data_IF_172479330193
#
_entry.id   IF_172479330193
#
_cell.length_a   1.000
_cell.length_b   1.000
_cell.length_c   1.000
_cell.angle_alpha   90.00
_cell.angle_beta   90.00
_cell.angle_gamma   90.00
#
_symmetry.space_group_name_H-M   'P 1'
#
loop_
_entity.id
_entity.type
_entity.pdbx_description
1 polymer ?
#
# COMPACT_ATOMS: atom_id res chain seq x y z
N UNK A 1 -11.32 43.06 33.16
CA UNK A 1 -10.30 42.39 32.45
C UNK A 1 -9.99 41.40 32.96
N UNK A 2 -10.11 40.60 34.53
CA UNK A 2 -9.35 39.74 35.12
C UNK A 2 -10.80 38.63 34.41
N UNK A 3 -11.97 38.80 34.64
CA UNK A 3 -12.98 37.79 34.44
C UNK A 3 -13.06 37.26 32.68
N UNK A 4 -12.64 38.60 31.96
CA UNK A 4 -12.80 38.51 30.45
C UNK A 4 -11.78 36.97 30.52
N UNK A 5 -10.58 37.79 30.75
CA UNK A 5 -9.00 36.31 30.60
C UNK A 5 -9.66 35.10 31.12
N UNK A 6 -10.33 35.04 32.32
CA UNK A 6 -10.36 33.70 32.64
C UNK A 6 -11.74 33.42 31.76
N UNK A 7 -12.70 33.69 31.32
CA UNK A 7 -13.65 32.83 30.35
C UNK A 7 -12.71 32.80 29.20
N UNK A 8 -11.71 33.45 28.42
CA UNK A 8 -11.28 33.45 27.49
C UNK A 8 -10.27 31.95 27.36
N UNK A 9 -9.61 31.65 28.25
CA UNK A 9 -8.89 30.94 29.41
C UNK A 9 -9.56 29.49 28.90
N UNK A 10 -10.76 29.61 29.85
CA UNK A 10 -11.69 28.50 29.89
C UNK A 10 -12.00 27.76 28.07
N UNK A 11 -12.56 28.98 27.80
CA UNK A 11 -13.33 29.05 26.00
C UNK A 11 -11.78 28.23 25.28
N UNK A 12 -10.87 28.46 25.34
CA UNK A 12 -9.41 27.83 24.54
C UNK A 12 -9.33 26.20 25.20
N UNK A 13 -9.17 25.80 26.32
CA UNK A 13 -9.48 24.43 26.95
C UNK A 13 -10.57 23.98 26.27
N UNK A 14 -11.53 24.03 26.79
CA UNK A 14 -12.90 23.23 26.19
C UNK A 14 -12.55 23.23 24.30
N UNK A 15 -12.04 23.91 23.73
CA UNK A 15 -11.95 23.83 21.67
C UNK A 15 -10.62 23.02 21.89
N UNK A 16 -9.83 22.97 22.85
CA UNK A 16 -8.82 22.33 22.73
C UNK A 16 -9.10 20.49 23.16
N UNK A 17 -10.26 20.17 24.20
CA UNK A 17 -10.97 19.29 24.72
C UNK A 17 -11.77 18.40 23.65
N UNK A 18 -12.02 19.47 23.57
CA UNK A 18 -12.81 18.98 21.80
C UNK A 18 -12.13 18.16 20.49
N UNK A 19 -11.75 18.90 20.31
CA UNK A 19 -10.18 18.41 18.78
C UNK A 19 -9.79 17.94 19.46
N UNK A 20 -8.93 17.20 20.85
CA UNK A 20 -8.57 16.08 21.57
C UNK A 20 -9.33 15.06 21.20
N UNK A 21 -10.66 15.05 21.71
CA UNK A 21 -11.44 14.08 21.92
C UNK A 21 -11.97 13.78 20.38
N UNK A 22 -11.93 14.06 19.52
CA UNK A 22 -12.40 13.69 17.92
C UNK A 22 -11.27 12.94 17.46
N UNK A 23 -9.72 13.70 18.04
CA UNK A 23 -8.19 12.66 17.25
C UNK A 23 -8.28 11.61 17.92
N UNK A 24 -9.01 11.15 19.35
CA UNK A 24 -8.49 9.82 20.18
C UNK A 24 -9.82 9.45 19.88
N UNK A 25 -11.04 9.54 19.40
CA UNK A 25 -11.92 8.59 18.91
C UNK A 25 -11.79 8.39 17.66
N UNK A 26 -11.03 8.98 16.45
CA UNK A 26 -10.81 8.68 14.84
C UNK A 26 -9.36 7.28 15.22
N UNK A 27 -8.57 7.69 16.13
CA UNK A 27 -7.16 6.51 16.39
C UNK A 27 -8.07 5.63 16.88
N UNK A 28 -8.93 5.49 17.78
CA UNK A 28 -9.36 4.02 18.36
C UNK A 28 -9.88 3.40 17.27
N UNK A 29 -10.84 4.26 16.23
CA UNK A 29 -11.28 3.13 15.03
C UNK A 29 -10.21 2.63 14.28
N UNK A 30 -9.03 3.57 13.90
CA UNK A 30 -7.84 3.04 12.81
C UNK A 30 -7.16 2.00 13.50
N UNK A 31 -6.98 2.25 15.05
CA UNK A 31 -6.31 0.81 15.57
C UNK A 31 -6.88 -0.44 15.58
N UNK A 32 -7.89 -0.36 15.41
CA UNK A 32 -9.36 -1.68 15.13
C UNK A 32 -9.37 -1.64 14.17
N UNK A 33 -9.37 -1.15 12.89
CA UNK A 33 -9.71 -1.40 12.02
C UNK A 33 -7.57 -1.84 11.42
N UNK A 34 -6.55 -1.26 11.92
CA UNK A 34 -5.19 -1.62 11.16
C UNK A 34 -5.26 -3.55 11.96
N UNK A 35 -5.21 -3.55 13.11
CA UNK A 35 -5.23 -4.82 13.76
C UNK A 35 -6.03 -6.00 13.25
N UNK A 36 -7.52 -5.58 12.97
CA UNK A 36 -8.08 -6.34 12.26
C UNK A 36 -7.10 -6.78 10.80
N UNK A 37 -7.20 -5.47 9.85
CA UNK A 37 -6.38 -5.73 8.64
C UNK A 37 -5.29 -6.77 8.91
N UNK A 38 -4.47 -6.76 9.89
CA UNK A 38 -3.32 -7.18 9.97
C UNK A 38 -3.16 -9.10 9.75
N UNK A 39 -4.32 -9.75 11.16
CA UNK A 39 -4.54 -10.69 11.60
C UNK A 39 -5.38 -11.27 10.87
N UNK A 40 -6.02 -11.14 9.87
CA UNK A 40 -7.47 -11.32 8.89
C UNK A 40 -6.52 -12.21 7.71
N UNK A 41 -6.85 -13.22 7.40
CA UNK A 41 -6.54 -13.78 6.35
C UNK A 41 -7.47 -14.07 5.61
N UNK A 42 -7.44 -13.88 4.40
CA UNK A 42 -8.09 -13.53 2.85
C UNK A 42 -9.65 -14.13 3.34
N UNK A 43 -9.77 -15.71 3.83
CA UNK A 43 -10.57 -16.40 4.07
C UNK A 43 -11.53 -15.53 5.65
N UNK A 44 -10.90 -15.15 6.31
CA UNK A 44 -11.28 -14.61 7.63
C UNK A 44 -12.12 -13.27 7.17
N UNK A 45 -11.67 -12.73 5.92
CA UNK A 45 -12.32 -11.58 5.78
C UNK A 45 -13.49 -11.98 4.74
N UNK A 46 -13.63 -13.37 4.22
CA UNK A 46 -14.83 -13.79 3.72
C UNK A 46 -16.15 -14.18 4.30
N UNK A 47 -15.64 -13.88 6.00
CA UNK A 47 -16.53 -13.66 6.68
C UNK A 47 -17.11 -12.27 7.24
N UNK A 48 -18.56 -12.75 6.94
CA UNK A 48 -19.76 -11.45 7.01
C UNK A 48 -19.16 -10.24 8.38
N UNK A 49 -19.37 -10.79 9.75
CA UNK A 49 -19.34 -10.29 10.50
C UNK A 49 -17.49 -9.86 11.12
N UNK A 50 -16.74 -10.01 10.51
CA UNK A 50 -15.36 -9.56 10.60
C UNK A 50 -15.46 -8.48 9.50
N UNK A 51 -15.58 -8.33 8.17
CA UNK A 51 -15.95 -7.67 7.49
C UNK A 51 -16.81 -6.31 7.67
N UNK A 52 -17.90 -6.46 8.22
CA UNK A 52 -19.00 -5.46 8.81
C UNK A 52 -17.77 -4.27 9.86
N UNK A 53 -17.50 -5.03 11.45
CA UNK A 53 -16.73 -5.14 12.30
C UNK A 53 -15.62 -4.31 11.64
N UNK A 54 -14.68 -4.57 10.63
CA UNK A 54 -13.86 -3.47 9.94
C UNK A 54 -14.14 -2.55 9.29
N UNK A 55 -15.44 -2.30 8.65
CA UNK A 55 -16.20 -1.63 7.96
C UNK A 55 -16.49 -0.60 8.74
N UNK A 56 -16.82 -1.03 10.15
CA UNK A 56 -17.53 -0.11 10.18
C UNK A 56 -16.76 1.01 11.50
N UNK A 57 -15.42 0.46 11.69
CA UNK A 57 -13.75 1.07 11.82
C UNK A 57 -13.51 2.03 11.09
N UNK A 58 -13.34 1.52 9.31
CA UNK A 58 -13.18 2.25 8.82
C UNK A 58 -13.99 3.58 7.93
N UNK A 59 -15.17 3.33 8.10
CA UNK A 59 -16.29 4.61 8.02
C UNK A 59 -16.28 5.59 9.53
N UNK A 60 -15.68 4.76 10.76
CA UNK A 60 -15.96 5.56 11.79
C UNK A 60 -14.65 6.72 11.78
N UNK A 61 -13.22 6.04 11.88
CA UNK A 61 -12.12 6.72 11.32
C UNK A 61 -12.19 7.95 10.30
N UNK A 62 -12.80 8.03 9.02
CA UNK A 62 -13.08 8.83 7.77
C UNK A 62 -14.46 9.54 8.45
N UNK A 63 -14.86 9.14 9.24
CA UNK A 63 -16.41 10.64 9.21
C UNK A 63 -15.48 11.15 10.47
N UNK A 64 -14.53 11.31 11.23
CA UNK A 64 -14.04 11.65 12.31
C UNK A 64 -13.13 12.69 11.54
N UNK A 65 -12.09 12.14 10.60
CA UNK A 65 -10.64 12.80 9.80
C UNK A 65 -10.18 12.12 8.27
N UNK A 66 -11.35 12.68 7.55
CA UNK A 66 -11.52 12.13 6.17
C UNK A 66 -10.58 12.56 4.96
N UNK A 67 -9.27 13.56 5.32
CA UNK A 67 -8.47 13.57 4.66
C UNK A 67 -7.20 13.22 5.24
N UNK A 68 -7.30 12.09 6.73
CA UNK A 68 -6.17 11.95 7.41
C UNK A 68 -5.56 10.87 6.67
N UNK A 69 -4.16 10.76 6.18
CA UNK A 69 -3.36 10.16 5.51
C UNK A 69 -3.04 9.12 5.47
N UNK A 70 -3.02 8.20 7.05
CA UNK A 70 -2.86 6.80 7.52
C UNK A 70 -4.37 6.40 7.56
N UNK A 71 -5.44 7.37 7.53
CA UNK A 71 -6.55 6.74 8.12
C UNK A 71 -7.36 6.39 6.22
N UNK A 72 -6.69 7.30 5.07
CA UNK A 72 -7.04 6.43 3.44
C UNK A 72 -6.11 5.37 3.46
N UNK A 73 -4.64 5.17 3.73
CA UNK A 73 -4.18 4.14 3.33
C UNK A 73 -4.90 2.86 3.68
N UNK A 74 -5.57 2.94 5.34
CA UNK A 74 -6.44 1.55 6.39
C UNK A 74 -7.13 1.82 5.27
N UNK A 75 -8.16 2.34 4.93
CA UNK A 75 -9.18 2.51 4.17
C UNK A 75 -8.93 1.88 2.69
N UNK A 76 -7.82 2.20 1.67
CA UNK A 76 -7.15 1.43 0.95
C UNK A 76 -6.95 0.01 1.09
N UNK A 77 -6.04 -0.34 2.15
CA UNK A 77 -6.07 -1.59 2.22
C UNK A 77 -7.24 -2.77 2.68
N UNK A 78 -8.45 -1.82 3.42
CA UNK A 78 -9.52 -2.41 3.46
C UNK A 78 -10.22 -2.77 1.89
N UNK A 79 -10.16 -2.19 1.16
CA UNK A 79 -10.64 -2.00 0.04
C UNK A 79 -10.36 -3.06 -0.82
N UNK A 80 -8.71 -2.91 -1.00
CA UNK A 80 -8.39 -4.35 -1.69
C UNK A 80 -8.56 -6.10 -1.03
N UNK A 81 -8.62 -5.56 0.54
CA UNK A 81 -8.88 -7.09 1.01
C UNK A 81 -9.91 -7.55 0.61
N UNK A 82 -10.92 -6.60 0.45
CA UNK A 82 -12.59 -6.75 0.09
C UNK A 82 -12.86 -7.58 -1.24
N UNK A 83 -11.68 -6.61 -2.15
CA UNK A 83 -11.80 -6.84 -3.65
C UNK A 83 -11.14 -8.63 -3.88
N UNK A 84 -10.14 -8.95 -2.98
CA UNK A 84 -9.92 -10.51 -3.18
C UNK A 84 -11.15 -11.44 -2.31
N UNK A 85 -11.66 -10.93 -1.11
CA UNK A 85 -12.72 -11.84 -0.33
C UNK A 85 -14.03 -11.90 -1.42
N UNK A 86 -13.88 -11.27 -2.43
CA UNK A 86 -15.08 -11.11 -3.28
C UNK A 86 -14.81 -12.35 -4.95
N UNK A 87 -15.43 -12.92 -5.14
CA UNK A 87 -14.98 -13.97 -6.27
C UNK A 87 -15.89 -13.23 -7.53
N UNK A 88 -16.88 -12.20 -7.42
CA UNK A 88 -17.67 -11.16 -8.02
C UNK A 88 -16.81 -10.55 -9.27
N UNK A 89 -16.20 -10.34 -10.11
CA UNK A 89 -15.39 -9.67 -10.93
C UNK A 89 -15.49 -7.91 -10.99
N UNK A 90 -17.30 -7.89 -10.88
CA UNK A 90 -17.50 -6.66 -10.85
C UNK A 90 -17.17 -5.79 -9.89
N UNK A 91 -17.37 -6.41 -8.47
CA UNK A 91 -17.52 -5.79 -7.09
C UNK A 91 -15.65 -6.14 -6.81
N UNK A 92 -14.77 -7.12 -7.07
CA UNK A 92 -13.92 -7.32 -7.26
C UNK A 92 -12.90 -5.73 -7.60
N UNK A 93 -13.33 -5.13 -9.12
CA UNK A 93 -13.03 -4.21 -9.76
C UNK A 93 -13.70 -2.93 -9.07
N UNK A 94 -14.71 -3.28 -8.51
CA UNK A 94 -15.48 -1.58 -8.10
C UNK A 94 -14.50 -1.53 -6.56
N UNK A 95 -14.23 -2.24 -5.37
CA UNK A 95 -13.44 -2.33 -4.51
C UNK A 95 -11.68 -1.64 -4.81
N UNK A 96 -11.45 -2.40 -5.90
CA UNK A 96 -9.50 -1.80 -6.41
C UNK A 96 -10.05 -0.19 -7.00
N UNK A 97 -10.98 0.17 -7.12
CA UNK A 97 -11.28 1.36 -8.07
C UNK A 97 -11.28 2.29 -6.39
N UNK A 98 -11.81 1.88 -5.60
CA UNK A 98 -12.49 2.45 -4.45
C UNK A 98 -11.03 2.37 -3.54
N UNK A 99 -10.13 1.32 -3.41
CA UNK A 99 -8.91 1.15 -3.07
C UNK A 99 -7.67 2.24 -3.81
N UNK A 100 -7.96 2.48 -5.09
CA UNK A 100 -6.92 3.37 -5.77
C UNK A 100 -7.67 4.56 -5.49
N UNK A 101 -8.66 5.30 -5.43
CA UNK A 101 -9.50 6.17 -5.00
C UNK A 101 -8.57 7.04 -3.34
N UNK A 102 -8.80 6.22 -2.49
CA UNK A 102 -8.01 7.00 -1.52
C UNK A 102 -6.95 6.94 -0.74
N UNK A 103 -5.78 5.89 -2.13
CA UNK A 103 -4.58 5.83 -2.11
C UNK A 103 -4.13 7.44 -2.82
N UNK A 104 -5.23 7.54 -3.91
CA UNK A 104 -4.79 8.98 -4.03
C UNK A 104 -5.11 10.39 -3.67
N UNK A 105 -6.02 10.09 -2.51
CA UNK A 105 -6.79 11.05 -1.79
C UNK A 105 -5.38 11.48 -0.92
N UNK A 106 -4.68 10.17 -0.42
CA UNK A 106 -3.94 10.07 0.55
C UNK A 106 -2.50 10.69 0.03
N UNK A 107 -2.00 10.52 -1.00
CA UNK A 107 -0.93 10.61 -1.79
C UNK A 107 -0.94 12.39 -2.11
N UNK A 108 -2.11 13.09 -2.04
CA UNK A 108 -2.49 14.26 -2.89
C UNK A 108 -1.96 15.12 -1.18
N UNK A 109 -2.34 14.53 -0.18
CA UNK A 109 -1.52 14.87 1.50
C UNK A 109 -0.15 15.04 1.61
N UNK A 110 0.19 13.28 1.19
CA UNK A 110 1.45 13.38 1.63
C UNK A 110 2.31 12.61 0.44
N UNK A 111 2.48 13.54 -0.81
CA UNK A 111 3.27 13.19 -1.85
C UNK A 111 4.68 12.85 -1.51
N UNK A 112 5.31 12.84 -0.61
CA UNK A 112 6.59 12.54 -0.05
C UNK A 112 6.55 10.85 0.43
N UNK A 113 5.59 10.34 0.29
CA UNK A 113 5.63 9.24 1.42
C UNK A 113 5.58 7.73 -0.09
N UNK A 114 6.51 7.45 0.11
CA UNK A 114 6.54 6.07 -1.16
C UNK A 114 5.87 4.66 -0.85
N UNK A 115 5.40 4.71 0.34
CA UNK A 115 4.62 3.82 0.51
C UNK A 115 2.93 3.58 -0.39
N UNK A 116 2.76 4.79 -0.19
CA UNK A 116 1.48 5.10 -0.86
C UNK A 116 1.34 4.88 -2.13
N UNK A 117 2.52 5.45 -2.88
CA UNK A 117 2.94 5.85 -4.38
C UNK A 117 3.12 4.16 -4.71
N UNK A 118 3.60 3.27 -4.11
CA UNK A 118 3.71 2.01 -3.91
C UNK A 118 1.99 0.68 -4.08
N UNK A 119 1.45 1.89 -3.05
CA UNK A 119 -0.12 0.90 -2.76
C UNK A 119 -0.44 1.78 -4.56
N UNK A 120 -0.39 2.37 -4.82
CA UNK A 120 -1.15 3.07 -6.30
C UNK A 120 -0.90 1.74 -7.35
N UNK A 121 0.66 1.54 -7.46
CA UNK A 121 0.72 1.39 -8.51
C UNK A 121 0.27 -0.34 -8.82
N UNK A 122 0.86 -0.92 -7.70
CA UNK A 122 0.12 -2.30 -6.79
C UNK A 122 -1.48 -2.23 -7.68
N UNK A 123 -2.13 -1.50 -7.03
CA UNK A 123 -3.81 -1.46 -7.56
C UNK A 123 -3.58 -1.35 -8.70
N UNK A 124 -3.20 -0.54 -9.76
CA UNK A 124 -3.06 0.06 -11.00
C UNK A 124 -2.93 -1.39 -11.20
N UNK A 125 -1.54 -2.00 -11.23
CA UNK A 125 -1.41 -3.39 -12.20
C UNK A 125 -2.26 -4.35 -11.63
N UNK A 126 -3.18 -4.66 -10.47
CA UNK A 126 -4.32 -5.06 -10.22
C UNK A 126 -5.94 -4.93 -11.08
N UNK A 127 -5.59 -3.92 -11.53
CA UNK A 127 -6.66 -3.61 -12.71
C UNK A 127 -6.18 -3.45 -14.12
N UNK A 128 -5.26 -4.26 -14.14
CA UNK A 128 -4.66 -4.18 -15.47
C UNK A 128 -4.19 -2.62 -16.10
N UNK A 129 -4.23 -1.59 -15.10
CA UNK A 129 -4.06 -0.26 -16.00
C UNK A 129 -2.13 -0.23 -16.01
N UNK A 130 -1.71 -0.21 -17.07
CA UNK A 130 -0.47 0.08 -16.91
C UNK A 130 0.11 1.69 -17.64
N UNK A 131 -0.68 2.91 -17.12
CA UNK A 131 -0.56 3.64 -18.36
C UNK A 131 -0.09 5.50 -17.42
N UNK A 132 -0.35 6.01 -17.50
CA UNK A 132 0.77 7.35 -17.27
C UNK A 132 0.95 7.15 -15.53
N UNK A 133 -0.56 7.47 -14.78
CA UNK A 133 -0.43 7.23 -13.60
C UNK A 133 0.37 6.13 -13.23
N UNK A 134 0.16 4.76 -13.44
CA UNK A 134 1.29 3.57 -13.18
C UNK A 134 2.58 4.31 -13.24
N UNK A 135 3.49 4.73 -14.29
CA UNK A 135 4.34 5.02 -14.37
C UNK A 135 4.58 6.27 -13.24
N UNK A 136 4.01 7.37 -13.38
CA UNK A 136 4.12 8.08 -12.19
C UNK A 136 3.95 7.81 -11.10
N UNK A 137 3.41 6.88 -10.91
CA UNK A 137 3.54 6.27 -8.93
C UNK A 137 4.95 5.34 -9.00
N UNK A 138 4.99 4.64 -9.83
CA UNK A 138 6.66 3.93 -9.63
C UNK A 138 7.48 5.38 -9.69
N UNK A 139 7.88 5.86 -10.07
CA UNK A 139 8.31 7.00 -10.37
C UNK A 139 8.59 7.90 -9.23
N UNK A 140 7.57 8.17 -8.46
CA UNK A 140 7.34 9.05 -6.98
C UNK A 140 7.55 7.77 -6.13
N UNK A 141 7.48 6.28 -6.26
CA UNK A 141 7.87 5.05 -5.06
C UNK A 141 8.86 5.34 -4.75
N UNK A 142 10.17 5.29 -6.05
CA UNK A 142 11.25 5.46 -6.33
C UNK A 142 12.36 6.17 -5.89
N UNK A 143 11.41 7.79 -6.33
CA UNK A 143 11.79 8.91 -5.98
C UNK A 143 12.49 9.02 -4.25
N UNK A 144 11.39 8.48 -3.51
CA UNK A 144 11.00 8.83 -1.82
C UNK A 144 11.23 7.48 -1.13
N UNK A 145 11.67 6.46 -2.00
CA UNK A 145 12.00 5.37 -1.34
C UNK A 145 12.85 3.92 -2.24
N UNK A 146 13.56 4.72 -2.45
CA UNK A 146 14.40 4.22 -3.19
C UNK A 146 15.57 2.76 -2.46
N UNK A 147 15.18 3.03 -0.82
CA UNK A 147 15.62 2.12 -0.16
C UNK A 147 15.03 1.31 0.30
N UNK A 148 13.56 1.58 0.02
CA UNK A 148 12.45 0.68 0.90
C UNK A 148 12.31 -0.30 0.59
N UNK A 149 12.26 -1.26 1.15
CA UNK A 149 12.07 -2.68 1.27
C UNK A 149 11.16 -3.15 0.34
N UNK A 150 9.70 -2.80 0.93
CA UNK A 150 8.24 -2.64 0.23
C UNK A 150 7.95 -2.16 -0.88
N UNK A 151 8.84 -0.85 -1.12
CA UNK A 151 8.56 -0.60 -2.72
C UNK A 151 9.68 -1.50 -3.69
N UNK A 152 10.50 -1.97 -3.32
CA UNK A 152 11.73 -2.65 -3.95
C UNK A 152 10.45 -4.32 -4.24
N UNK A 153 9.96 -4.81 -3.06
CA UNK A 153 9.39 -5.92 -3.46
C UNK A 153 8.31 -5.62 -4.41
N UNK A 154 7.26 -4.89 -3.59
CA UNK A 154 6.07 -4.51 -4.76
C UNK A 154 6.16 -4.23 -6.12
N UNK A 155 7.58 -3.12 -6.80
CA UNK A 155 7.63 -3.43 -7.97
C UNK A 155 8.28 -4.39 -8.87
N UNK A 156 9.37 -5.04 -8.03
CA UNK A 156 9.95 -5.85 -8.47
C UNK A 156 8.89 -7.35 -8.78
N UNK A 157 8.10 -7.49 -7.85
CA UNK A 157 6.98 -8.84 -8.21
C UNK A 157 5.83 -8.59 -9.29
N UNK A 158 5.91 -7.20 -9.68
CA UNK A 158 4.14 -7.28 -10.28
C UNK A 158 5.36 -7.03 -11.26
N UNK A 159 6.57 -6.28 -11.86
CA UNK A 159 7.24 -6.58 -12.82
C UNK A 159 7.18 -8.02 -13.46
N UNK A 160 8.06 -8.95 -12.38
CA UNK A 160 8.15 -10.42 -12.63
C UNK A 160 6.97 -11.03 -13.69
N UNK A 161 6.17 -10.51 -12.72
CA UNK A 161 4.53 -11.06 -13.29
C UNK A 161 3.89 -9.92 -14.57
N UNK A 162 3.87 -9.61 -14.88
CA UNK A 162 3.58 -8.04 -15.96
C UNK A 162 4.67 -7.60 -17.02
N UNK A 163 5.47 -8.19 -16.97
CA UNK A 163 7.05 -7.73 -17.52
C UNK A 163 6.82 -6.65 -19.19
N UNK A 164 5.58 -7.78 -19.63
CA UNK A 164 5.42 -7.23 -21.52
C UNK A 164 4.42 -6.10 -21.24
N UNK A 165 4.17 -5.87 -20.15
CA UNK A 165 2.94 -4.60 -20.02
C UNK A 165 3.97 -3.23 -19.86
N UNK A 166 5.12 -3.66 -18.85
CA UNK A 166 6.21 -2.66 -18.73
C UNK A 166 6.60 -1.97 -19.53
N UNK A 167 6.87 -0.11 -19.51
CA UNK A 167 7.93 0.54 -20.20
C UNK A 167 8.79 0.25 -20.04
N UNK A 168 9.97 0.62 -20.96
CA UNK A 168 11.63 0.56 -20.55
C UNK A 168 11.88 1.06 -19.44
N UNK A 169 11.46 2.30 -18.96
CA UNK A 169 11.97 2.65 -17.77
C UNK A 169 11.43 2.35 -16.38
N UNK A 170 10.30 1.47 -16.73
CA UNK A 170 9.58 0.72 -15.06
C UNK A 170 10.41 -0.47 -15.22
N UNK A 171 10.87 -0.99 -16.54
CA UNK A 171 11.84 -2.36 -16.26
C UNK A 171 13.24 -1.78 -15.49
N UNK A 172 13.53 -0.30 -16.07
CA UNK A 172 14.97 0.01 -15.23
C UNK A 172 15.00 0.35 -13.99
N UNK A 173 13.80 0.78 -13.46
CA UNK A 173 13.49 0.90 -11.77
C UNK A 173 13.35 -0.16 -11.32
N UNK A 174 12.68 -1.13 -12.02
CA UNK A 174 12.31 -2.38 -10.84
C UNK A 174 13.28 -3.61 -11.16
N UNK A 175 14.74 -3.17 -12.10
CA UNK A 175 16.03 -3.81 -12.04
C UNK A 175 16.90 -3.02 -10.81
N UNK A 176 16.82 -1.74 -10.67
CA UNK A 176 17.72 -1.26 -9.94
C UNK A 176 17.28 -1.32 -8.70
N UNK A 177 15.76 -1.71 -8.39
CA UNK A 177 15.00 -2.14 -7.06
C UNK A 177 15.56 -3.43 -6.52
N UNK A 178 15.63 -4.57 -7.37
CA UNK A 178 16.19 -5.41 -7.00
C UNK A 178 17.26 -5.74 -6.43
N UNK A 179 18.65 -4.76 -6.67
CA UNK A 179 19.44 -4.21 -6.17
C UNK A 179 19.20 -4.34 -4.40
N UNK A 180 18.10 -3.72 -4.36
CA UNK A 180 17.81 -3.54 -2.30
C UNK A 180 17.43 -4.72 -2.25
N UNK A 181 17.30 -5.99 -2.80
CA UNK A 181 16.06 -7.63 -2.08
C UNK A 181 17.82 -8.71 -2.53
N UNK A 182 18.86 -8.54 -2.69
CA UNK A 182 20.74 -9.31 -2.92
C UNK A 182 20.93 -9.92 -1.71
N UNK A 183 20.12 -9.25 -0.22
CA UNK A 183 20.62 -10.70 0.94
C UNK A 183 19.82 -11.86 0.72
N UNK A 184 20.14 -12.80 1.23
CA UNK A 184 20.01 -14.79 1.08
C UNK A 184 18.57 -14.79 1.20
N UNK A 185 17.55 -14.20 2.33
CA UNK A 185 16.70 -14.29 2.71
C UNK A 185 15.61 -13.60 1.84
N UNK A 186 15.64 -12.00 1.13
CA UNK A 186 14.33 -11.22 0.15
C UNK A 186 15.47 -11.82 -1.20
N UNK A 187 16.31 -12.21 -1.97
CA UNK A 187 16.64 -12.83 -2.88
C UNK A 187 16.25 -14.27 -3.15
N UNK A 188 15.66 -15.27 -2.12
CA UNK A 188 15.10 -16.24 -1.91
C UNK A 188 13.46 -16.34 -2.21
N UNK A 189 13.22 -14.76 -1.71
CA UNK A 189 11.98 -14.69 -1.57
C UNK A 189 11.38 -14.19 -3.15
N UNK A 190 12.05 -13.58 -4.03
CA UNK A 190 12.24 -13.05 -5.02
C UNK A 190 11.95 -14.02 -6.22
N UNK A 191 12.90 -15.03 -6.03
CA UNK A 191 13.17 -16.40 -6.36
C UNK A 191 12.17 -17.19 -6.53
N UNK A 192 11.27 -17.31 -5.20
CA UNK A 192 10.23 -18.62 -5.17
C UNK A 192 9.24 -18.32 -5.25
N UNK A 193 8.84 -16.36 -5.61
CA UNK A 193 7.91 -15.96 -6.45
C UNK A 193 8.00 -16.45 -7.79
N UNK A 194 9.32 -16.38 -8.44
CA UNK A 194 9.44 -16.45 -9.86
C UNK A 194 9.13 -17.93 -9.83
N UNK A 195 8.94 -18.81 -9.34
CA UNK A 195 9.33 -20.24 -9.47
C UNK A 195 7.49 -20.39 -9.47
N UNK A 196 6.68 -19.61 -8.60
CA UNK A 196 5.12 -19.52 -8.61
C UNK A 196 4.80 -19.22 -9.60
N UNK A 197 4.87 -18.63 -10.39
CA UNK A 197 4.32 -17.81 -11.49
C UNK A 197 4.95 -17.92 -12.68
N UNK A 198 6.45 -19.54 -12.71
CA UNK A 198 6.38 -19.75 -13.74
C UNK A 198 7.29 -18.72 -14.72
N UNK A 199 7.77 -17.80 -14.54
CA UNK A 199 8.73 -16.77 -14.74
C UNK A 199 10.13 -17.05 -14.39
N UNK A 200 10.40 -18.12 -13.61
CA UNK A 200 12.05 -18.56 -12.95
C UNK A 200 13.09 -18.15 -14.28
N UNK A 201 13.10 -19.08 -15.51
CA UNK A 201 13.89 -18.21 -17.00
C UNK A 201 14.10 -17.05 -17.10
N UNK A 202 12.94 -16.20 -16.73
CA UNK A 202 13.25 -14.92 -17.22
C UNK A 202 14.36 -13.97 -15.84
N UNK A 203 13.56 -14.18 -14.78
CA UNK A 203 14.05 -13.92 -13.44
C UNK A 203 15.99 -14.38 -13.95
N UNK A 204 16.09 -15.28 -13.89
CA UNK A 204 17.50 -16.13 -13.78
C UNK A 204 18.60 -15.01 -14.74
N UNK A 205 17.46 -15.17 -16.15
CA UNK A 205 17.78 -14.33 -16.96
C UNK A 205 18.75 -13.11 -16.86
N UNK A 206 17.47 -12.44 -16.34
CA UNK A 206 17.70 -10.69 -16.02
C UNK A 206 18.67 -10.45 -14.72
N UNK A 207 18.60 -11.95 -13.93
CA UNK A 207 19.96 -11.56 -12.67
C UNK A 207 21.45 -11.75 -13.61
N UNK A 208 21.27 -12.40 -14.15
CA UNK A 208 22.62 -12.86 -15.10
C UNK A 208 23.08 -11.48 -15.85
N UNK A 209 22.20 -11.28 -16.83
CA UNK A 209 22.67 -9.92 -17.55
C UNK A 209 22.70 -8.93 -16.78
N UNK A 210 21.92 -8.49 -15.33
CA UNK A 210 22.26 -7.44 -15.04
C UNK A 210 23.88 -7.34 -13.86
N UNK A 211 24.15 -9.05 -14.06
CA UNK A 211 25.43 -8.94 -13.00
C UNK A 211 25.10 -8.69 -11.19
N UNK A 212 23.49 -9.34 -11.09
CA UNK A 212 22.91 -8.50 -10.12
C UNK A 212 23.56 -9.61 -8.81
N UNK A 213 24.75 -9.41 -7.77
CA UNK A 213 25.25 -10.27 -6.93
C UNK A 213 24.28 -10.49 -5.84
N UNK A 214 23.97 -11.65 -5.26
CA UNK A 214 23.43 -12.62 -4.60
C UNK A 214 23.78 -13.48 -3.97
N UNK A 215 23.51 -13.39 -2.26
CA UNK A 215 24.17 -14.75 -1.36
C UNK A 215 23.09 -15.88 -2.03
N UNK A 216 22.13 -15.93 -2.17
CA UNK A 216 21.44 -16.89 -3.11
C UNK A 216 22.03 -17.53 -4.25
N UNK A 217 22.25 -18.83 -4.45
CA UNK A 217 22.85 -19.48 -5.52
C UNK A 217 21.53 -20.38 -6.54
N UNK A 218 20.40 -19.53 -6.33
CA UNK A 218 19.37 -20.35 -7.50
C UNK A 218 19.13 -20.07 -8.32
N UNK A 219 20.10 -19.21 -9.15
CA UNK A 219 19.95 -18.61 -10.31
C UNK A 219 21.38 -18.97 -10.84
N UNK A 220 22.07 -19.97 -10.30
CA UNK A 220 23.92 -20.35 -10.36
C UNK A 220 23.63 -21.52 -11.48
N UNK A 221 22.80 -22.02 -11.99
CA UNK A 221 22.86 -23.32 -12.92
C UNK A 221 22.30 -22.67 -14.16
#
# INVERSE_FOLDING_TARGET
MQYVAKALVTLFCLGMLIVAYRWGVANVHYVKASNKLKQAESVELANSNVLDSVKSSVDGMLAWHPSHPHYLNTAGTYYERLAFANENPVEKNKNLKEALKVYQESAAVREVWPRTWANIFRVKAKLGEFDSEFSHAVKMANLYGSKDEFVAKELVFIMLRHWRQFNSQNIAVAIEQLNNLTDYNRFKNVYEYSLLIGERAFFCNLVKLNSIETKFQGCSR
#
